data_IF_903471440721
#
_entry.id   IF_903471440721
#
_cell.length_a   1.000
_cell.length_b   1.000
_cell.length_c   1.000
_cell.angle_alpha   90.00
_cell.angle_beta   90.00
_cell.angle_gamma   90.00
#
_symmetry.space_group_name_H-M   'P 1'
#
loop_
_entity.id
_entity.type
_entity.pdbx_description
1 polymer ?
#
# COMPACT_ATOMS: atom_id res chain seq x y z
N UNK A 1 -17.71 -23.26 5.56
CA UNK A 1 -18.20 -22.38 4.52
C UNK A 1 -16.99 -21.01 5.28
N UNK A 2 -17.23 -21.13 6.30
CA UNK A 2 -16.23 -19.66 7.22
C UNK A 2 -14.91 -19.77 7.42
N UNK A 3 -14.60 -21.20 7.92
CA UNK A 3 -13.47 -22.11 7.84
C UNK A 3 -12.65 -21.60 6.86
N UNK A 4 -13.09 -21.53 5.43
CA UNK A 4 -12.54 -21.45 4.42
C UNK A 4 -11.72 -20.18 3.52
N UNK A 5 -13.21 -19.68 3.80
CA UNK A 5 -12.89 -17.87 3.88
C UNK A 5 -12.04 -17.28 4.71
N UNK A 6 -11.55 -17.72 5.80
CA UNK A 6 -10.81 -17.79 6.45
C UNK A 6 -9.37 -18.08 6.46
N UNK A 7 -9.11 -19.14 5.92
CA UNK A 7 -7.78 -19.64 4.93
C UNK A 7 -7.75 -19.11 3.80
N UNK A 8 -8.95 -18.73 2.99
CA UNK A 8 -8.43 -18.39 1.81
C UNK A 8 -7.52 -16.77 1.91
N UNK A 9 -8.28 -16.09 2.29
CA UNK A 9 -8.28 -14.62 3.36
C UNK A 9 -6.42 -14.69 3.86
N UNK A 10 -6.08 -15.31 4.72
CA UNK A 10 -5.16 -15.63 5.20
C UNK A 10 -3.93 -15.29 4.19
N UNK A 11 -3.67 -16.82 3.41
CA UNK A 11 -3.28 -16.94 1.90
C UNK A 11 -3.29 -16.25 1.60
N UNK A 12 -4.06 -15.08 1.14
CA UNK A 12 -4.10 -13.80 0.28
C UNK A 12 -3.03 -13.11 0.50
N UNK A 13 -3.36 -12.60 2.12
CA UNK A 13 -2.30 -12.16 3.14
C UNK A 13 -0.90 -12.65 2.51
N UNK A 14 -1.17 -13.72 2.92
CA UNK A 14 0.69 -14.32 2.73
C UNK A 14 1.30 -14.23 1.74
N UNK A 15 0.38 -14.23 0.35
CA UNK A 15 1.12 -14.07 -0.81
C UNK A 15 1.24 -12.29 -1.30
N UNK A 16 0.47 -11.66 -0.67
CA UNK A 16 0.98 -10.09 -0.54
C UNK A 16 2.28 -9.99 -0.05
N UNK A 17 2.55 -10.29 1.46
CA UNK A 17 3.76 -10.61 2.24
C UNK A 17 4.17 -10.48 1.68
N UNK A 18 4.70 -11.82 1.20
CA UNK A 18 5.77 -11.87 -0.39
C UNK A 18 6.31 -11.58 -0.97
N UNK A 19 4.69 -11.01 -2.16
CA UNK A 19 5.27 -10.18 -3.23
C UNK A 19 5.78 -8.83 -2.67
N UNK A 20 5.38 -8.17 -1.56
CA UNK A 20 5.80 -6.99 -0.76
C UNK A 20 7.60 -7.08 -0.32
N UNK A 21 7.83 -8.22 0.49
CA UNK A 21 9.75 -8.80 0.43
C UNK A 21 10.06 -8.79 -0.69
N UNK A 22 9.40 -9.41 -1.83
CA UNK A 22 10.22 -9.48 -3.02
C UNK A 22 10.48 -8.10 -3.47
N UNK A 23 9.49 -7.03 -3.63
CA UNK A 23 9.82 -5.71 -3.88
C UNK A 23 10.82 -5.10 -3.27
N UNK A 24 10.82 -5.18 -2.02
CA UNK A 24 12.18 -4.81 -1.25
C UNK A 24 13.16 -5.23 -1.82
N UNK A 25 13.33 -6.67 -1.86
CA UNK A 25 14.50 -7.32 -2.54
C UNK A 25 15.28 -6.51 -3.66
N UNK A 26 13.72 -6.48 -4.48
CA UNK A 26 13.95 -6.07 -6.15
C UNK A 26 14.66 -4.62 -6.02
N UNK A 27 14.03 -3.76 -5.17
CA UNK A 27 14.49 -2.09 -5.19
C UNK A 27 16.01 -2.51 -4.58
N UNK A 28 16.45 -3.01 -3.47
CA UNK A 28 18.09 -2.88 -3.34
C UNK A 28 18.77 -3.45 -4.25
N UNK A 29 18.19 -4.28 -5.12
CA UNK A 29 19.09 -5.54 -6.16
C UNK A 29 18.53 -4.16 -7.48
N UNK A 30 18.59 -2.89 -7.64
CA UNK A 30 17.75 -2.15 -8.90
C UNK A 30 17.15 -3.00 -9.82
N UNK A 31 16.17 -4.08 -9.33
CA UNK A 31 15.70 -4.49 -10.62
C UNK A 31 14.38 -4.07 -10.85
N UNK A 32 14.30 -2.74 -11.24
CA UNK A 32 13.02 -1.97 -11.66
C UNK A 32 12.19 -2.75 -13.03
N UNK A 33 12.58 -3.69 -13.40
CA UNK A 33 11.76 -4.12 -14.54
C UNK A 33 10.78 -5.14 -14.58
N UNK A 34 10.46 -5.19 -13.43
CA UNK A 34 9.48 -6.41 -12.34
C UNK A 34 8.46 -5.49 -11.71
N UNK A 35 8.33 -4.12 -11.46
CA UNK A 35 7.42 -3.42 -10.53
C UNK A 35 5.95 -3.23 -11.14
N UNK A 36 6.18 -3.01 -12.20
CA UNK A 36 4.97 -2.96 -13.07
C UNK A 36 4.10 -4.28 -13.01
N UNK A 37 4.58 -5.39 -12.76
CA UNK A 37 3.82 -6.41 -13.07
C UNK A 37 3.80 -6.87 -11.96
N UNK A 38 4.73 -6.73 -10.19
CA UNK A 38 4.51 -7.19 -9.07
C UNK A 38 3.12 -5.91 -8.88
N UNK A 39 3.29 -4.76 -9.06
CA UNK A 39 1.98 -3.79 -8.88
C UNK A 39 0.61 -4.19 -9.16
N UNK A 40 0.71 -4.99 -11.14
CA UNK A 40 -0.48 -5.41 -11.31
C UNK A 40 -1.23 -6.22 -10.42
N UNK A 41 -0.33 -7.96 -9.99
CA UNK A 41 -0.23 -8.72 -9.23
C UNK A 41 -1.21 -8.56 -8.02
N UNK A 42 -0.34 -7.37 -7.04
CA UNK A 42 -0.61 -7.11 -5.61
C UNK A 42 -2.00 -6.01 -5.64
N UNK A 43 -2.41 -5.49 -6.98
CA UNK A 43 -3.78 -4.97 -6.85
C UNK A 43 -4.95 -5.76 -7.12
N UNK A 44 -4.04 -6.86 -7.75
CA UNK A 44 -5.49 -8.11 -7.87
C UNK A 44 -5.67 -9.23 -6.74
N UNK A 45 -4.40 -9.12 -6.17
CA UNK A 45 -4.46 -10.29 -4.47
C UNK A 45 -5.60 -9.15 -3.70
N UNK A 46 -5.10 -7.58 -4.05
CA UNK A 46 -6.21 -6.77 -3.08
C UNK A 46 -7.77 -6.53 -3.19
N UNK A 47 -8.21 -6.67 -4.39
CA UNK A 47 -9.16 -7.04 -4.71
C UNK A 47 -9.91 -8.14 -4.50
N UNK A 48 -9.36 -9.59 -4.35
CA UNK A 48 -9.38 -10.70 -3.64
C UNK A 48 -9.86 -10.91 -2.63
N UNK A 49 -8.60 -10.42 -2.00
CA UNK A 49 -8.60 -10.25 -0.42
C UNK A 49 -9.93 -9.16 0.32
N UNK A 50 -10.51 -7.99 -0.66
CA UNK A 50 -11.36 -7.49 -0.16
C UNK A 50 -12.94 -8.05 -0.40
N UNK A 51 -13.37 -8.52 -1.56
CA UNK A 51 -14.27 -9.54 -1.86
C UNK A 51 -14.25 -11.27 -0.82
N UNK A 52 -13.29 -11.40 -0.61
CA UNK A 52 -13.15 -12.76 0.88
C UNK A 52 -13.65 -11.87 1.63
N UNK A 53 -13.05 -10.75 2.41
CA UNK A 53 -13.00 -10.69 3.58
C UNK A 53 -14.90 -9.83 3.27
N UNK A 54 -15.26 -9.37 2.61
CA UNK A 54 -16.99 -8.78 2.50
C UNK A 54 -17.59 -10.38 2.58
N UNK A 55 -17.18 -11.70 1.81
CA UNK A 55 -17.81 -12.78 1.70
C UNK A 55 -18.10 -13.04 3.57
N UNK A 56 -16.78 -13.08 4.16
CA UNK A 56 -16.31 -13.85 5.42
C UNK A 56 -17.45 -12.43 6.10
N UNK A 57 -17.28 -11.50 6.16
CA UNK A 57 -18.30 -10.61 6.95
C UNK A 57 -19.73 -10.77 6.99
N UNK A 58 -19.98 -10.87 5.37
CA UNK A 58 -21.49 -11.47 5.18
C UNK A 58 -22.11 -13.05 6.14
N UNK A 59 -21.12 -13.69 6.14
CA UNK A 59 -21.26 -15.26 6.57
C UNK A 59 -21.11 -14.80 8.18
N UNK A 60 -20.43 -13.85 8.56
CA UNK A 60 -20.54 -13.79 10.52
C UNK A 60 -21.91 -12.57 10.84
N UNK A 61 -22.49 -12.37 9.84
CA UNK A 61 -23.70 -11.36 9.91
C UNK A 61 -24.61 -12.31 9.60
N UNK A 62 -24.41 -13.53 9.17
CA UNK A 62 -25.71 -14.08 9.43
C UNK A 62 -25.43 -15.62 9.98
N UNK A 63 -24.39 -16.15 10.75
CA UNK A 63 -24.20 -16.78 11.72
C UNK A 63 -24.76 -16.39 13.37
N UNK A 64 -24.44 -14.60 13.24
CA UNK A 64 -25.54 -14.44 14.37
C UNK A 64 -26.65 -13.67 14.31
N UNK A 65 -26.87 -13.80 13.03
CA UNK A 65 -28.51 -13.82 13.09
C UNK A 65 -29.28 -15.02 13.39
N UNK A 66 -28.71 -16.14 12.73
CA UNK A 66 -29.06 -17.41 12.95
C UNK A 66 -29.12 -17.64 14.52
N UNK A 67 -28.16 -17.28 14.80
CA UNK A 67 -28.21 -17.89 16.83
C UNK A 67 -28.86 -16.87 17.94
N UNK A 68 -29.34 -15.98 17.74
CA UNK A 68 -30.52 -15.25 18.31
C UNK A 68 -29.23 -14.14 19.27
N UNK A 69 -29.82 -13.45 20.52
CA UNK A 69 -29.37 -13.13 21.44
C UNK A 69 -27.82 -13.45 22.11
N UNK A 70 -26.99 -15.12 21.21
CA UNK A 70 -25.66 -15.19 21.85
C UNK A 70 -24.57 -14.69 21.25
N UNK A 71 -23.37 -14.30 22.02
CA UNK A 71 -22.33 -13.60 21.79
C UNK A 71 -21.72 -14.52 20.67
N UNK A 72 -21.57 -13.42 19.21
CA UNK A 72 -20.99 -14.28 18.60
C UNK A 72 -19.43 -15.32 18.94
N UNK A 73 -19.09 -14.59 19.78
CA UNK A 73 -17.60 -15.29 20.52
C UNK A 73 -18.43 -16.63 21.66
N UNK A 74 -19.34 -16.67 21.84
CA UNK A 74 -19.76 -18.34 22.08
C UNK A 74 -20.88 -19.20 21.12
N UNK A 75 -20.51 -18.31 20.12
CA UNK A 75 -21.13 -19.26 18.61
C UNK A 75 -19.94 -19.67 17.85
N UNK A 76 -19.15 -19.43 17.84
CA UNK A 76 -17.81 -19.89 16.98
C UNK A 76 -16.65 -20.46 17.61
N UNK A 77 -16.31 -21.58 16.69
CA UNK A 77 -15.06 -22.54 17.84
C UNK A 77 -14.41 -21.59 17.73
N UNK A 78 -13.45 -22.54 18.64
CA UNK A 78 -11.63 -21.67 19.16
C UNK A 78 -11.33 -21.31 17.54
N UNK A 79 -11.17 -22.90 17.15
CA UNK A 79 -10.36 -22.48 15.85
C UNK A 79 -10.65 -21.44 14.94
N UNK A 80 -11.63 -21.33 14.96
CA UNK A 80 -12.07 -20.03 14.35
C UNK A 80 -11.31 -18.68 14.51
N UNK A 81 -11.44 -18.65 15.81
CA UNK A 81 -11.41 -17.86 16.35
C UNK A 81 -9.05 -17.66 16.93
N UNK A 82 -8.70 -18.67 16.71
CA UNK A 82 -7.62 -18.55 16.47
C UNK A 82 -7.54 -18.38 15.06
N UNK A 83 -8.13 -18.64 13.96
CA UNK A 83 -7.87 -17.80 12.43
C UNK A 83 -7.87 -16.66 12.24
N UNK A 84 -9.19 -15.99 12.97
CA UNK A 84 -9.49 -14.65 13.09
C UNK A 84 -8.03 -13.80 14.07
N UNK A 85 -7.39 -14.28 14.82
CA UNK A 85 -6.38 -13.91 15.30
C UNK A 85 -4.96 -13.70 14.22
N UNK A 86 -5.19 -15.01 13.88
CA UNK A 86 -3.86 -15.27 12.83
C UNK A 86 -3.94 -13.77 11.86
N UNK A 87 -5.17 -13.85 10.58
CA UNK A 87 -5.58 -13.21 10.45
C UNK A 87 -5.30 -11.68 10.70
N UNK A 88 -5.49 -11.12 11.77
CA UNK A 88 -5.12 -9.83 12.27
C UNK A 88 -3.61 -9.91 12.31
N UNK A 89 -2.88 -10.65 13.24
CA UNK A 89 -1.71 -10.70 12.51
C UNK A 89 -0.73 -10.96 11.74
N UNK A 90 -1.37 -11.23 10.64
CA UNK A 90 -0.92 -11.06 8.98
C UNK A 90 -0.88 -9.95 8.66
N UNK A 91 -1.98 -9.21 8.80
CA UNK A 91 -2.65 -7.97 8.48
C UNK A 91 -1.32 -6.70 9.00
N UNK A 92 -1.26 -6.80 10.54
CA UNK A 92 0.18 -6.26 11.05
C UNK A 92 1.08 -6.19 10.68
N UNK A 93 1.43 -7.81 9.87
CA UNK A 93 2.67 -8.10 9.34
C UNK A 93 2.62 -7.62 7.94
N UNK A 94 1.82 -7.18 7.08
CA UNK A 94 1.37 -6.56 5.84
C UNK A 94 2.06 -5.10 5.93
N UNK A 95 1.37 -4.29 6.99
CA UNK A 95 1.31 -3.30 7.27
C UNK A 95 2.72 -2.68 7.10
N UNK A 96 3.23 -3.20 8.12
CA UNK A 96 5.30 -3.04 8.77
C UNK A 96 5.62 -3.16 7.08
N UNK A 97 5.59 -4.30 6.32
CA UNK A 97 6.11 -4.74 5.18
C UNK A 97 5.47 -3.48 4.28
N UNK A 98 4.83 -3.03 4.11
CA UNK A 98 4.36 -1.88 3.16
C UNK A 98 4.92 -0.86 3.68
N UNK A 99 5.12 -0.29 5.08
CA UNK A 99 5.71 0.85 5.24
C UNK A 99 7.07 0.61 5.19
N UNK A 100 8.33 -0.44 4.94
CA UNK A 100 8.92 -1.18 5.37
C UNK A 100 9.20 -0.57 3.02
N UNK A 101 8.99 -0.72 2.79
CA UNK A 101 8.85 -1.33 1.32
C UNK A 101 8.59 1.06 0.99
N UNK A 102 7.59 1.51 1.14
CA UNK A 102 7.40 3.04 0.57
C UNK A 102 8.86 3.35 1.18
N UNK A 103 9.48 3.52 2.42
CA UNK A 103 10.79 3.95 3.01
C UNK A 103 11.86 3.60 1.72
N UNK A 104 11.70 2.38 1.24
CA UNK A 104 12.67 2.39 0.37
C UNK A 104 12.36 3.44 -0.90
N UNK A 105 11.18 2.74 -1.43
CA UNK A 105 10.44 3.92 -2.80
C UNK A 105 10.92 5.36 -2.65
N UNK A 106 10.94 5.56 -1.42
CA UNK A 106 11.31 7.25 -1.07
C UNK A 106 12.91 7.63 -1.19
N UNK A 107 13.18 6.63 -0.68
CA UNK A 107 14.85 6.99 -0.58
C UNK A 107 15.45 6.61 -2.20
N UNK A 108 14.91 6.13 -2.91
CA UNK A 108 15.09 5.58 -4.15
C UNK A 108 14.60 6.61 -4.94
N UNK A 109 13.76 7.23 -4.87
CA UNK A 109 12.86 8.67 -5.11
C UNK A 109 13.90 9.84 -4.85
N UNK A 110 14.67 10.23 -3.76
CA UNK A 110 15.45 11.32 -3.22
C UNK A 110 16.82 10.77 -3.81
N UNK A 111 16.79 9.64 -4.22
CA UNK A 111 18.66 9.40 -5.24
C UNK A 111 18.90 10.03 -6.31
N UNK A 112 17.64 9.69 -7.23
CA UNK A 112 16.97 9.84 -8.60
C UNK A 112 17.27 11.21 -8.67
N UNK A 113 16.60 11.88 -7.88
CA UNK A 113 16.38 13.87 -7.89
C UNK A 113 17.29 13.96 -7.81
N UNK A 114 18.35 13.83 -6.64
CA UNK A 114 19.31 14.13 -6.41
C UNK A 114 20.86 14.13 -7.82
N UNK A 115 20.47 13.06 -8.10
CA UNK A 115 21.26 12.64 -9.05
C UNK A 115 20.65 13.61 -10.91
N UNK A 116 19.65 13.68 -10.35
CA UNK A 116 19.38 14.52 -11.46
C UNK A 116 19.62 15.77 -11.59
N UNK A 117 19.43 16.65 -10.03
CA UNK A 117 19.48 17.66 -10.27
C UNK A 117 21.44 18.15 -10.70
N UNK A 118 22.32 16.89 -9.95
CA UNK A 118 23.18 17.33 -10.06
C UNK A 118 24.08 17.26 -11.58
N UNK A 119 23.29 16.33 -12.09
CA UNK A 119 23.94 15.73 -13.64
C UNK A 119 23.12 16.68 -14.70
N UNK A 120 22.16 17.30 -14.54
CA UNK A 120 21.35 18.33 -15.37
C UNK A 120 21.50 19.60 -14.94
N UNK A 121 21.70 19.87 -13.84
CA UNK A 121 21.83 21.23 -12.98
C UNK A 121 20.60 21.64 -13.03
N UNK A 122 19.90 21.46 -12.90
CA UNK A 122 18.67 22.84 -12.29
C UNK A 122 19.04 23.72 -11.76
N UNK A 123 19.69 24.46 -12.51
CA UNK A 123 19.80 25.84 -11.80
C UNK A 123 17.96 26.26 -12.68
N UNK A 124 17.22 26.90 -11.63
CA UNK A 124 16.05 27.59 -12.27
C UNK A 124 16.99 28.32 -12.79
N UNK A 125 16.59 28.95 -14.61
CA UNK A 125 17.05 29.63 -15.29
C UNK A 125 15.85 30.09 -15.52
N UNK A 126 16.51 31.28 -14.74
CA UNK A 126 15.11 32.45 -14.49
C UNK A 126 15.02 33.17 -15.96
N UNK A 127 15.41 33.14 -16.71
CA UNK A 127 14.98 33.06 -18.71
C UNK A 127 13.83 34.07 -17.79
N UNK A 128 14.44 35.77 -17.75
CA UNK A 128 13.30 36.59 -17.57
C UNK A 128 13.56 37.79 -16.65
N UNK A 129 14.42 37.88 -16.27
CA UNK A 129 15.33 38.88 -15.25
C UNK A 129 16.39 39.53 -15.52
N UNK A 130 16.14 39.89 -16.92
CA UNK A 130 16.68 41.58 -17.75
C UNK A 130 16.17 41.98 -18.61
N UNK A 131 15.41 43.30 -18.73
CA UNK A 131 14.43 43.78 -19.28
C UNK A 131 13.44 44.66 -18.56
N UNK A 132 14.02 46.23 -18.47
CA UNK A 132 13.77 47.67 -18.41
C UNK A 132 12.00 47.45 -17.78
N UNK A 133 11.14 48.21 -17.27
CA UNK A 133 10.27 48.73 -16.57
C UNK A 133 11.03 50.09 -16.14
N UNK A 134 11.61 51.25 -16.97
CA UNK A 134 11.98 52.35 -16.68
C UNK A 134 11.00 53.23 -16.03
N UNK A 135 11.42 53.87 -15.24
CA UNK A 135 10.67 54.91 -14.59
C UNK A 135 10.16 56.25 -15.34
N UNK A 136 8.98 55.83 -15.31
CA UNK A 136 8.50 56.96 -16.73
C UNK A 136 6.92 57.59 -16.27
N UNK A 137 6.82 57.36 -14.65
CA UNK A 137 5.57 58.31 -14.72
C UNK A 137 6.02 59.09 -13.17
N UNK A 138 6.92 60.23 -13.17
CA UNK A 138 6.86 61.48 -12.04
C UNK A 138 6.97 62.22 -12.97
N UNK A 139 6.30 63.47 -12.19
CA UNK A 139 5.78 64.77 -12.21
C UNK A 139 5.50 65.37 -13.42
N UNK A 140 4.09 66.01 -13.72
CA UNK A 140 4.31 67.07 -14.82
C UNK A 140 3.73 68.15 -13.36
N UNK A 141 4.47 69.68 -13.05
CA UNK A 141 4.49 70.55 -12.81
C UNK A 141 3.61 71.17 -13.90
#
# INVERSE_FOLDING_TARGET
>A
MLKKYLDDAIKELDDLINLTIQDIANIKEAKHSTVDESVRKKNALVREFEATKKALDNELVRVSKENGTATLAGVLDEEIKERLVLMRSKLEELHEKNKEYAKHVVVVKEFFDSLSKRVFGTHDSEYGQDGNSKNIYKTRV
#
